data_IF_568034694801
#
_entry.id   IF_568034694801
#
_cell.length_a   1.000
_cell.length_b   1.000
_cell.length_c   1.000
_cell.angle_alpha   90.00
_cell.angle_beta   90.00
_cell.angle_gamma   90.00
#
_symmetry.space_group_name_H-M   'P 1'
#
loop_
_entity.id
_entity.type
_entity.pdbx_description
1 polymer ?
#
# COMPACT_ATOMS: atom_id res chain seq x y z
N UNK A 1 40.16 -65.93 -10.78
CA UNK A 1 40.28 -64.77 -10.77
C UNK A 1 39.37 -64.41 -9.78
N UNK A 2 39.74 -63.43 -8.24
CA UNK A 2 38.95 -62.92 -7.55
C UNK A 2 38.81 -61.99 -8.36
N UNK A 3 37.50 -61.04 -8.02
CA UNK A 3 36.90 -59.85 -7.95
C UNK A 3 36.66 -58.93 -6.74
N UNK A 4 37.55 -58.27 -6.33
CA UNK A 4 37.73 -57.64 -5.20
C UNK A 4 36.20 -56.13 -5.97
N UNK A 5 35.37 -55.68 -5.00
CA UNK A 5 35.28 -54.54 -5.12
C UNK A 5 35.54 -53.26 -4.68
N UNK A 6 35.70 -52.17 -5.13
CA UNK A 6 36.54 -51.15 -4.82
C UNK A 6 35.07 -50.14 -3.91
N UNK A 7 35.74 -49.70 -3.08
CA UNK A 7 34.99 -49.10 -2.03
C UNK A 7 34.93 -47.42 -2.26
N UNK A 8 33.48 -47.45 -2.71
CA UNK A 8 33.32 -45.92 -3.00
C UNK A 8 33.52 -45.31 -1.84
N UNK A 9 34.33 -43.82 -2.47
CA UNK A 9 34.56 -42.58 -1.51
C UNK A 9 33.41 -42.01 -1.01
N UNK A 10 32.88 -42.02 0.15
CA UNK A 10 31.66 -40.80 0.62
C UNK A 10 32.85 -39.60 0.53
N UNK A 11 32.16 -38.54 -0.07
CA UNK A 11 32.27 -37.10 0.10
C UNK A 11 32.42 -35.93 -0.57
N UNK A 12 31.31 -35.81 -0.62
CA UNK A 12 31.47 -33.99 -1.26
C UNK A 12 29.76 -33.14 -0.43
N UNK A 13 30.19 -32.86 0.60
CA UNK A 13 28.97 -32.15 1.47
C UNK A 13 28.20 -31.23 0.62
N UNK A 14 27.16 -31.37 0.45
CA UNK A 14 26.23 -29.97 0.36
C UNK A 14 26.86 -28.71 0.72
N UNK A 15 27.44 -28.04 -0.14
CA UNK A 15 27.93 -26.26 0.29
C UNK A 15 26.81 -25.46 0.35
N UNK A 16 26.38 -24.99 1.64
CA UNK A 16 25.08 -24.54 1.68
C UNK A 16 24.96 -22.96 1.42
N UNK A 17 23.94 -23.42 0.30
CA UNK A 17 24.14 -21.33 -0.16
C UNK A 17 23.28 -20.38 0.87
N UNK A 18 24.53 -20.41 0.87
CA UNK A 18 24.23 -18.49 2.17
C UNK A 18 23.39 -17.83 0.88
N UNK A 19 22.40 -17.95 1.16
CA UNK A 19 21.70 -15.92 0.24
C UNK A 19 22.51 -15.25 1.32
N UNK A 20 23.39 -15.04 0.15
CA UNK A 20 24.01 -13.33 0.94
C UNK A 20 22.93 -12.58 0.48
N UNK A 21 22.36 -12.23 1.61
CA UNK A 21 21.06 -11.16 2.13
C UNK A 21 21.78 -9.96 1.26
N UNK A 22 21.20 -9.31 0.50
CA UNK A 22 21.71 -7.86 -0.40
C UNK A 22 21.38 -7.17 1.24
N UNK A 23 22.11 -5.77 0.66
CA UNK A 23 22.35 -4.64 2.09
C UNK A 23 20.61 -4.26 2.13
N UNK A 24 20.26 -4.65 3.43
CA UNK A 24 19.14 -4.32 3.92
C UNK A 24 18.57 -3.21 3.52
N UNK A 25 18.22 -2.64 2.52
CA UNK A 25 17.21 -1.89 2.18
C UNK A 25 15.97 -2.19 2.77
N UNK A 26 15.71 -1.05 3.42
CA UNK A 26 14.61 -0.92 5.05
C UNK A 26 13.46 -1.31 4.65
N UNK A 27 13.39 -3.02 4.87
CA UNK A 27 12.09 -3.42 5.45
C UNK A 27 11.64 -2.81 6.69
N UNK A 28 10.49 -2.02 6.02
CA UNK A 28 9.63 -1.44 7.53
C UNK A 28 9.47 -2.59 8.51
N UNK A 29 9.95 -2.03 9.61
CA UNK A 29 9.54 -2.55 10.56
C UNK A 29 8.50 -3.57 10.97
N UNK A 30 7.98 -5.23 11.19
CA UNK A 30 7.05 -5.85 11.17
C UNK A 30 6.75 -5.03 12.57
N UNK A 31 5.46 -5.60 12.52
CA UNK A 31 4.46 -4.84 13.63
C UNK A 31 4.47 -5.32 14.90
N UNK A 32 5.34 -6.62 15.04
CA UNK A 32 5.73 -6.72 16.41
C UNK A 32 7.46 -5.94 16.91
N UNK A 33 7.39 -5.64 15.95
CA UNK A 33 9.23 -4.79 16.29
C UNK A 33 8.79 -3.54 16.80
N UNK A 34 7.59 -3.08 15.58
CA UNK A 34 6.93 -1.81 16.33
C UNK A 34 6.15 -1.58 17.92
N UNK A 35 5.37 -2.84 17.85
CA UNK A 35 4.31 -2.63 19.33
C UNK A 35 6.16 -2.83 20.45
N UNK A 36 7.09 -3.52 20.13
CA UNK A 36 8.34 -3.72 20.71
C UNK A 36 8.85 -2.09 21.44
N UNK A 37 8.95 -1.54 20.48
CA UNK A 37 9.46 -0.27 20.30
C UNK A 37 8.62 0.62 21.20
N UNK A 38 7.11 0.60 21.23
CA UNK A 38 6.06 1.29 21.73
C UNK A 38 6.08 0.65 23.20
N UNK A 39 6.44 -0.70 23.59
CA UNK A 39 6.07 -0.92 25.19
C UNK A 39 7.64 -0.74 25.37
N UNK A 40 8.90 -0.39 25.30
CA UNK A 40 9.86 0.30 25.60
C UNK A 40 10.35 1.37 25.98
N UNK A 41 9.54 2.31 24.81
CA UNK A 41 9.24 3.83 25.28
C UNK A 41 7.88 3.86 26.32
N UNK A 42 7.17 3.50 26.39
CA UNK A 42 6.04 3.68 27.86
C UNK A 42 6.66 3.15 28.83
N UNK A 43 7.49 2.08 29.14
CA UNK A 43 8.57 1.56 30.25
C UNK A 43 9.21 2.89 30.19
N UNK A 44 9.92 3.44 29.47
CA UNK A 44 10.80 4.48 29.58
C UNK A 44 10.04 6.53 30.01
N UNK A 45 9.08 6.11 29.71
CA UNK A 45 8.14 7.48 30.46
C UNK A 45 7.57 7.05 31.54
N UNK A 46 7.29 5.97 32.21
CA UNK A 46 6.83 5.40 33.33
C UNK A 46 7.69 5.23 34.81
N UNK A 47 9.30 5.65 33.92
CA UNK A 47 10.48 5.74 35.15
C UNK A 47 10.51 7.04 35.95
N UNK A 48 10.37 6.94 36.73
CA UNK A 48 10.61 8.24 38.03
C UNK A 48 11.73 8.70 37.70
N UNK A 49 12.20 9.95 37.70
CA UNK A 49 13.53 10.64 37.86
C UNK A 49 14.05 10.70 36.33
N UNK A 50 13.19 11.46 35.22
CA UNK A 50 13.11 11.69 33.68
C UNK A 50 13.40 13.19 33.91
N UNK A 51 14.78 13.63 33.41
CA UNK A 51 14.56 15.11 32.57
C UNK A 51 13.41 15.32 32.05
N UNK A 52 13.11 16.55 32.00
CA UNK A 52 11.35 17.02 30.92
C UNK A 52 12.14 17.04 29.52
N UNK A 53 13.36 17.30 28.73
CA UNK A 53 13.60 17.17 27.54
C UNK A 53 13.44 15.67 27.23
N UNK A 54 13.90 15.01 27.95
CA UNK A 54 13.61 13.05 27.67
C UNK A 54 12.54 12.93 27.86
N UNK A 55 11.69 13.45 28.59
CA UNK A 55 10.04 13.00 28.41
C UNK A 55 9.44 13.44 27.25
N UNK A 56 9.75 14.32 27.08
CA UNK A 56 8.93 15.34 25.58
C UNK A 56 9.50 14.77 24.23
N UNK A 57 10.53 14.46 24.40
CA UNK A 57 11.04 12.94 23.25
C UNK A 57 10.11 12.01 23.43
N UNK A 58 10.25 11.12 24.33
CA UNK A 58 9.34 9.88 24.14
C UNK A 58 8.80 9.97 24.29
N UNK A 59 7.85 10.96 24.56
CA UNK A 59 6.38 10.97 24.25
C UNK A 59 5.85 11.87 22.53
N UNK A 60 6.75 12.13 22.43
CA UNK A 60 6.67 12.45 20.94
C UNK A 60 6.95 10.83 19.68
N UNK A 61 8.04 10.58 20.27
CA UNK A 61 8.27 9.15 19.87
C UNK A 61 7.53 8.24 19.96
N UNK A 62 6.66 8.05 21.34
CA UNK A 62 5.72 7.21 21.26
C UNK A 62 4.39 7.46 20.42
N UNK A 63 4.21 8.66 19.86
CA UNK A 63 3.07 8.80 18.90
C UNK A 63 3.72 8.58 17.25
N UNK A 64 4.87 9.10 16.66
CA UNK A 64 4.79 8.56 15.50
C UNK A 64 5.09 6.81 15.37
N UNK A 65 5.70 5.78 16.80
CA UNK A 65 5.37 4.77 16.86
C UNK A 65 3.86 3.96 16.92
N UNK A 66 3.60 4.75 17.51
CA UNK A 66 1.19 4.41 17.57
C UNK A 66 0.65 4.94 16.03
N UNK A 67 1.39 5.53 15.50
CA UNK A 67 0.99 6.57 13.79
C UNK A 67 1.76 4.95 12.96
N UNK A 68 2.54 4.61 13.15
CA UNK A 68 3.26 4.10 12.43
C UNK A 68 2.72 2.25 12.51
N UNK A 69 2.24 2.27 13.81
CA UNK A 69 1.52 0.81 13.86
C UNK A 69 0.31 0.49 13.24
N UNK A 70 -0.54 2.04 12.89
CA UNK A 70 -1.61 2.07 12.62
C UNK A 70 -1.41 2.13 11.41
N UNK A 71 -0.34 2.49 10.57
CA UNK A 71 -0.34 2.17 9.59
C UNK A 71 -0.13 0.90 8.65
N UNK A 72 0.72 -0.05 9.55
CA UNK A 72 1.07 -1.24 9.40
C UNK A 72 0.08 -1.92 9.68
N UNK A 73 -0.66 -1.81 10.16
CA UNK A 73 -1.97 -2.76 10.15
C UNK A 73 -2.87 -2.94 9.15
N UNK A 74 -3.13 -1.82 8.78
CA UNK A 74 -3.93 -1.14 7.57
C UNK A 74 -3.00 -2.13 6.40
N UNK A 75 -1.52 -1.56 6.30
CA UNK A 75 -1.12 -2.30 5.42
C UNK A 75 -1.33 -3.47 4.91
N UNK A 76 -0.96 -4.15 6.67
CA UNK A 76 -0.93 -5.67 6.44
C UNK A 76 -2.16 -6.61 6.05
N UNK A 77 -3.80 -5.92 6.27
CA UNK A 77 -4.93 -6.08 5.94
C UNK A 77 -5.15 -5.57 4.03
N UNK A 78 -4.30 -4.78 3.98
CA UNK A 78 -4.40 -4.56 2.33
C UNK A 78 -3.60 -5.56 1.69
N UNK A 79 -2.58 -6.05 2.27
CA UNK A 79 -2.08 -7.10 1.20
C UNK A 79 -2.61 -8.25 1.74
N UNK A 80 -2.86 -8.94 3.17
CA UNK A 80 -4.24 -10.23 3.11
C UNK A 80 -5.12 -10.29 2.15
N UNK A 81 -5.70 -9.10 1.47
CA UNK A 81 -7.29 -8.96 0.98
C UNK A 81 -6.46 -9.35 -0.49
N UNK A 82 -5.41 -8.39 -1.09
CA UNK A 82 -4.55 -8.14 -2.43
C UNK A 82 -4.67 -10.00 -2.74
N UNK A 83 -3.67 -10.74 -1.60
CA UNK A 83 -3.73 -12.04 -1.66
C UNK A 83 -4.50 -13.03 -1.78
N UNK A 84 -5.55 -12.81 -1.03
CA UNK A 84 -6.86 -13.53 -0.38
C UNK A 84 -7.22 -13.45 -2.48
N UNK A 85 -7.74 -12.27 -2.63
CA UNK A 85 -8.43 -12.03 -3.65
C UNK A 85 -7.70 -11.52 -5.34
N UNK A 86 -6.40 -12.30 -5.40
CA UNK A 86 -5.47 -12.67 -6.33
C UNK A 86 -5.91 -12.53 -7.63
N UNK A 87 -6.40 -14.14 -7.26
CA UNK A 87 -6.34 -14.64 -8.47
C UNK A 87 -7.83 -14.24 -8.80
N UNK A 88 -8.96 -14.33 -7.82
CA UNK A 88 -10.46 -13.76 -8.26
C UNK A 88 -10.58 -12.49 -8.95
N UNK A 89 -9.92 -11.84 -8.66
CA UNK A 89 -9.24 -10.05 -9.51
C UNK A 89 -8.73 -10.48 -10.51
N UNK A 90 -8.22 -11.14 -11.19
CA UNK A 90 -7.22 -11.93 -12.23
C UNK A 90 -8.40 -12.38 -13.31
N UNK A 91 -8.78 -13.16 -12.61
CA UNK A 91 -10.04 -13.65 -13.46
C UNK A 91 -10.93 -13.18 -14.36
N UNK A 92 -11.40 -12.41 -13.44
CA UNK A 92 -12.74 -11.18 -13.91
C UNK A 92 -11.88 -10.39 -14.47
N UNK A 93 -10.92 -9.22 -14.44
CA UNK A 93 -10.18 -8.26 -15.01
C UNK A 93 -9.90 -9.73 -16.51
N UNK A 94 -9.40 -10.39 -16.53
CA UNK A 94 -9.34 -11.23 -17.87
C UNK A 94 -10.99 -11.11 -18.88
N UNK A 95 -11.80 -11.47 -18.03
CA UNK A 95 -12.91 -11.55 -18.54
C UNK A 95 -14.02 -10.42 -18.92
N UNK A 96 -13.51 -8.84 -17.89
CA UNK A 96 -13.82 -7.93 -18.67
C UNK A 96 -13.03 -7.30 -19.62
N UNK A 97 -12.05 -7.56 -20.03
CA UNK A 97 -11.15 -7.27 -20.75
C UNK A 97 -11.09 -8.43 -22.04
N UNK A 98 -12.14 -9.35 -22.06
CA UNK A 98 -12.28 -9.68 -22.87
C UNK A 98 -13.49 -9.40 -23.48
N UNK A 99 -14.65 -9.00 -22.67
CA UNK A 99 -16.29 -8.12 -23.11
C UNK A 99 -15.71 -6.93 -23.56
N UNK A 100 -15.27 -6.02 -23.05
CA UNK A 100 -14.63 -4.58 -23.57
C UNK A 100 -14.09 -5.12 -25.11
N UNK A 101 -13.45 -6.00 -25.68
CA UNK A 101 -12.84 -6.14 -26.86
C UNK A 101 -13.89 -6.38 -27.73
N UNK A 102 -14.88 -7.31 -27.15
CA UNK A 102 -15.65 -7.48 -27.89
C UNK A 102 -17.34 -6.64 -28.11
N UNK A 103 -17.17 -5.56 -27.22
CA UNK A 103 -17.92 -4.43 -27.34
C UNK A 103 -17.66 -3.38 -28.11
N UNK A 104 -16.11 -2.99 -28.34
CA UNK A 104 -15.29 -2.05 -29.05
C UNK A 104 -15.51 -2.84 -30.55
N UNK A 105 -15.44 -3.82 -30.76
CA UNK A 105 -15.37 -4.46 -32.46
C UNK A 105 -17.39 -4.72 -32.93
N UNK A 106 -18.21 -4.51 -31.58
CA UNK A 106 -19.33 -4.74 -32.40
C UNK A 106 -19.62 -3.06 -32.66
N UNK A 107 -19.50 -2.37 -31.90
CA UNK A 107 -19.57 -0.72 -32.36
C UNK A 107 -18.87 -0.35 -33.11
N UNK A 108 -17.52 -0.81 -33.84
CA UNK A 108 -16.94 -0.14 -34.90
C UNK A 108 -17.71 -0.84 -36.12
N UNK A 109 -17.89 -2.28 -36.28
CA UNK A 109 -18.51 -3.33 -37.29
C UNK A 109 -20.30 -2.80 -37.26
N UNK A 110 -20.52 -2.13 -36.02
CA UNK A 110 -22.48 -1.16 -36.26
C UNK A 110 -21.99 0.27 -37.08
N UNK A 111 -20.87 1.09 -36.64
CA UNK A 111 -20.44 1.98 -37.23
C UNK A 111 -20.14 2.40 -38.86
N UNK A 112 -19.81 1.12 -39.05
CA UNK A 112 -19.49 0.94 -40.28
C UNK A 112 -20.79 0.64 -41.60
N UNK A 113 -21.44 0.01 -40.74
CA UNK A 113 -22.67 0.04 -41.81
C UNK A 113 -23.52 1.20 -42.01
N UNK A 114 -23.50 1.77 -43.43
CA UNK A 114 -24.20 2.76 -43.76
C UNK A 114 -26.04 3.04 -43.32
N UNK A 115 -26.69 1.51 -43.25
CA UNK A 115 -27.85 1.60 -42.15
C UNK A 115 -27.82 1.05 -41.36
N UNK A 116 -27.41 1.49 -40.68
CA UNK A 116 -27.23 1.42 -38.90
C UNK A 116 -28.08 2.51 -37.95
N UNK A 117 -29.20 2.04 -37.56
CA UNK A 117 -29.85 2.35 -36.43
C UNK A 117 -28.87 2.94 -35.58
N UNK A 118 -29.17 4.58 -35.45
CA UNK A 118 -28.19 5.32 -33.99
C UNK A 118 -29.06 4.77 -32.65
N UNK A 119 -29.50 4.38 -33.05
CA UNK A 119 -30.32 3.47 -31.50
C UNK A 119 -29.03 2.32 -31.30
N UNK A 120 -29.23 1.45 -31.71
CA UNK A 120 -28.26 0.88 -31.88
C UNK A 120 -26.62 1.13 -31.55
N UNK A 121 -26.49 2.23 -32.19
CA UNK A 121 -24.90 2.34 -31.96
C UNK A 121 -24.79 3.04 -30.70
N UNK A 122 -25.90 3.83 -30.16
CA UNK A 122 -26.29 4.25 -28.53
C UNK A 122 -25.78 3.19 -27.69
N UNK A 123 -26.65 2.25 -27.59
CA UNK A 123 -26.66 1.02 -27.10
C UNK A 123 -25.51 0.56 -26.79
N UNK A 124 -24.60 0.45 -28.15
CA UNK A 124 -23.25 -0.01 -28.28
C UNK A 124 -22.23 0.52 -27.24
N UNK A 125 -22.31 1.61 -27.79
CA UNK A 125 -21.39 2.75 -26.97
C UNK A 125 -21.84 2.51 -25.40
N UNK A 126 -23.02 2.76 -24.85
CA UNK A 126 -23.11 2.63 -23.71
C UNK A 126 -22.56 1.09 -23.12
N UNK A 127 -22.80 0.19 -23.90
CA UNK A 127 -22.09 -1.13 -23.41
C UNK A 127 -20.27 -1.28 -23.24
N UNK A 128 -19.86 -0.44 -24.09
CA UNK A 128 -18.79 -0.46 -23.90
C UNK A 128 -17.93 0.40 -23.11
N UNK A 129 -18.68 1.66 -22.44
CA UNK A 129 -18.83 2.79 -21.41
C UNK A 129 -18.60 1.40 -19.75
N UNK A 130 -19.90 0.96 -20.05
CA UNK A 130 -20.23 -0.22 -19.07
C UNK A 130 -18.81 -1.22 -18.53
N UNK A 131 -18.21 -1.32 -19.88
CA UNK A 131 -17.35 -2.66 -19.74
C UNK A 131 -16.04 -1.63 -19.17
N UNK A 132 -16.03 -0.69 -19.31
CA UNK A 132 -14.95 0.45 -19.02
C UNK A 132 -14.69 0.52 -17.40
N UNK A 133 -16.19 0.98 -17.14
CA UNK A 133 -16.44 0.76 -15.10
C UNK A 133 -16.38 0.20 -14.78
N UNK A 134 -16.41 -1.39 -15.40
CA UNK A 134 -16.17 -2.56 -14.79
C UNK A 134 -14.70 -3.18 -14.78
N UNK A 135 -13.81 -2.18 -15.64
CA UNK A 135 -12.53 -2.85 -15.94
C UNK A 135 -11.52 -1.73 -14.43
N UNK A 136 -12.12 -0.47 -14.35
CA UNK A 136 -11.62 0.53 -13.43
C UNK A 136 -12.12 -0.30 -12.40
N UNK A 137 -13.31 -1.28 -11.79
CA UNK A 137 -13.80 -1.82 -11.04
C UNK A 137 -12.51 -2.94 -10.49
N UNK A 138 -12.47 -3.66 -11.37
CA UNK A 138 -11.26 -4.54 -11.39
C UNK A 138 -10.09 -4.48 -11.24
N UNK A 139 -9.29 -2.88 -11.97
CA UNK A 139 -8.24 -2.85 -11.79
C UNK A 139 -8.10 -1.76 -10.22
N UNK A 140 -9.27 -1.05 -9.88
CA UNK A 140 -8.89 -0.14 -8.61
C UNK A 140 -9.70 -0.03 -7.77
N UNK A 141 -10.14 -2.19 -7.76
CA UNK A 141 -10.77 -2.05 -6.36
C UNK A 141 -10.37 -1.59 -4.98
N UNK A 142 -10.66 -0.99 -4.08
CA UNK A 142 -10.74 -0.71 -3.07
C UNK A 142 -9.73 -1.51 -1.71
N UNK A 143 -8.52 -1.51 -1.49
CA UNK A 143 -7.95 -2.82 -1.02
C UNK A 143 -8.25 -2.76 0.27
N UNK A 144 -8.59 -1.53 1.26
CA UNK A 144 -9.27 -2.08 2.51
C UNK A 144 -10.54 -2.48 2.28
N UNK A 145 -11.16 -3.60 1.18
CA UNK A 145 -12.42 -4.06 1.56
C UNK A 145 -12.32 -5.73 0.56
N UNK A 146 -13.38 -6.54 1.54
CA UNK A 146 -13.33 -7.93 0.41
C UNK A 146 -14.16 -7.77 -0.84
N UNK A 147 -13.18 -8.06 -2.03
CA UNK A 147 -13.57 -8.46 -2.94
C UNK A 147 -15.06 -8.82 -3.32
N UNK A 148 -15.78 -7.89 -3.99
CA UNK A 148 -17.11 -8.18 -5.05
C UNK A 148 -17.02 -8.85 -6.02
N UNK A 149 -17.35 -10.20 -6.25
CA UNK A 149 -17.21 -10.53 -7.97
C UNK A 149 -18.19 -9.71 -8.85
N UNK A 150 -17.39 -9.33 -10.37
CA UNK A 150 -18.96 -9.12 -11.05
C UNK A 150 -19.23 -9.93 -11.61
N UNK A 151 -19.27 -11.08 -11.59
CA UNK A 151 -19.65 -12.60 -12.25
C UNK A 151 -19.25 -13.62 -11.73
N UNK A 152 -20.64 -13.72 -10.47
CA UNK A 152 -20.68 -14.84 -9.42
C UNK A 152 -21.15 -16.23 -10.29
N UNK A 153 -20.87 -17.00 -9.73
CA UNK A 153 -21.53 -18.48 -10.22
C UNK A 153 -23.30 -18.02 -10.04
N UNK A 154 -24.03 -18.83 -10.40
CA UNK A 154 -25.57 -18.67 -10.07
C UNK A 154 -26.11 -18.57 -8.45
N UNK A 155 -25.31 -19.51 -7.75
CA UNK A 155 -25.73 -19.60 -6.61
C UNK A 155 -24.78 -18.92 -5.48
N UNK A 156 -24.33 -17.70 -5.50
CA UNK A 156 -23.55 -17.07 -4.73
C UNK A 156 -23.76 -15.73 -4.55
N UNK A 157 -25.11 -15.05 -4.91
CA UNK A 157 -25.91 -14.13 -4.36
C UNK A 157 -26.18 -13.61 -3.14
N UNK A 158 -25.59 -12.83 -2.24
CA UNK A 158 -26.21 -12.17 -1.13
C UNK A 158 -26.95 -10.86 -1.35
N UNK A 159 -27.86 -10.72 -1.32
CA UNK A 159 -28.72 -9.08 -1.59
C UNK A 159 -28.00 -8.17 -0.96
N UNK A 160 -26.86 -8.57 0.16
CA UNK A 160 -25.85 -7.47 0.53
C UNK A 160 -24.66 -7.03 -0.18
N UNK A 161 -24.20 -8.26 -0.49
CA UNK A 161 -23.36 -8.17 -1.35
C UNK A 161 -23.26 -7.13 -3.10
N UNK A 162 -24.60 -7.98 -3.59
CA UNK A 162 -24.94 -7.01 -4.23
C UNK A 162 -25.05 -5.22 -4.30
N UNK A 163 -26.12 -4.93 -3.47
CA UNK A 163 -26.01 -3.49 -2.73
C UNK A 163 -25.15 -2.99 -2.58
N UNK A 164 -23.73 -3.47 -1.95
CA UNK A 164 -22.84 -2.87 -2.42
C UNK A 164 -22.04 -2.74 -3.46
N UNK A 165 -22.10 -3.65 -4.26
CA UNK A 165 -21.20 -4.19 -5.48
C UNK A 165 -21.89 -2.57 -6.42
N UNK A 166 -23.10 -2.07 -5.94
CA UNK A 166 -24.14 -1.88 -7.23
C UNK A 166 -23.58 0.58 -6.52
N UNK A 167 -23.20 -0.07 -5.12
CA UNK A 167 -22.73 0.98 -4.74
C UNK A 167 -21.68 1.30 -5.29
N UNK A 168 -20.76 0.68 -5.14
CA UNK A 168 -19.51 1.05 -5.57
C UNK A 168 -19.41 1.64 -6.93
N UNK A 169 -19.89 0.63 -7.76
CA UNK A 169 -20.09 0.71 -9.47
C UNK A 169 -20.55 2.51 -9.41
N UNK A 170 -21.60 2.55 -9.13
CA UNK A 170 -22.34 3.98 -8.98
C UNK A 170 -20.80 4.73 -8.16
N UNK A 171 -20.41 5.04 -7.63
CA UNK A 171 -18.77 5.89 -6.85
C UNK A 171 -18.17 5.48 -7.71
N UNK A 172 -17.70 4.73 -8.34
CA UNK A 172 -16.70 4.96 -9.58
C UNK A 172 -17.02 5.33 -10.73
N UNK A 173 -18.69 5.71 -11.26
CA UNK A 173 -19.06 6.39 -12.12
C UNK A 173 -19.29 7.86 -11.89
N UNK A 174 -19.61 8.32 -10.36
CA UNK A 174 -19.08 9.80 -9.74
C UNK A 174 -17.71 9.86 -10.04
N UNK A 175 -16.67 9.40 -9.62
CA UNK A 175 -15.40 9.86 -9.58
C UNK A 175 -14.58 10.02 -10.97
N UNK A 176 -15.22 9.02 -11.89
CA UNK A 176 -14.50 9.17 -13.25
C UNK A 176 -15.33 10.58 -13.61
N UNK A 177 -16.72 10.90 -13.53
CA UNK A 177 -17.01 11.68 -13.73
C UNK A 177 -16.41 13.42 -13.42
N UNK A 178 -16.41 13.23 -12.31
CA UNK A 178 -15.19 13.76 -11.47
C UNK A 178 -13.88 14.08 -12.23
N UNK A 179 -13.80 13.76 -12.92
CA UNK A 179 -12.10 13.66 -13.73
C UNK A 179 -10.74 12.82 -12.85
N UNK A 180 -11.65 11.85 -11.83
CA UNK A 180 -10.36 10.77 -10.88
C UNK A 180 -10.37 10.01 -11.63
N UNK A 181 -10.12 9.53 -12.75
CA UNK A 181 -9.70 8.45 -13.56
C UNK A 181 -8.90 7.16 -12.92
N UNK A 182 -7.92 7.59 -12.32
CA UNK A 182 -7.26 6.40 -11.84
C UNK A 182 -7.90 6.08 -10.22
N UNK A 183 -9.11 6.59 -10.45
CA UNK A 183 -9.81 6.89 -8.65
C UNK A 183 -8.84 6.85 -7.43
N UNK A 184 -7.90 7.73 -7.65
CA UNK A 184 -6.68 7.64 -6.17
C UNK A 184 -7.36 7.98 -5.34
N UNK A 185 -8.21 9.25 -5.41
CA UNK A 185 -9.06 10.25 -4.39
C UNK A 185 -9.82 9.01 -3.98
N UNK A 186 -10.37 8.33 -4.71
CA UNK A 186 -11.41 7.14 -4.11
C UNK A 186 -10.87 5.80 -3.34
N UNK A 187 -9.64 5.58 -3.55
CA UNK A 187 -8.37 4.50 -2.88
C UNK A 187 -8.03 5.73 -1.09
N UNK A 188 -7.73 6.42 -1.47
CA UNK A 188 -7.76 7.76 -0.47
C UNK A 188 -9.00 7.59 0.55
N UNK A 189 -10.04 7.60 0.19
CA UNK A 189 -10.89 7.84 0.50
C UNK A 189 -12.02 6.11 1.66
N UNK A 190 -11.26 5.62 1.09
CA UNK A 190 -11.70 3.93 1.39
C UNK A 190 -10.61 3.71 2.59
N UNK A 191 -9.30 4.05 2.28
CA UNK A 191 -8.30 3.89 3.47
C UNK A 191 -8.78 4.50 4.52
N UNK A 192 -9.06 6.55 4.29
CA UNK A 192 -9.32 6.80 5.34
C UNK A 192 -10.47 6.10 6.12
N UNK A 193 -11.75 5.98 5.72
CA UNK A 193 -12.92 5.67 6.43
C UNK A 193 -12.54 4.16 7.21
N UNK A 194 -11.59 3.39 6.59
CA UNK A 194 -11.06 1.97 7.05
C UNK A 194 -10.27 2.27 8.56
N UNK A 195 -9.51 3.36 8.57
CA UNK A 195 -8.77 3.77 9.64
C UNK A 195 -9.51 4.47 10.80
N UNK A 196 -10.87 5.25 10.61
CA UNK A 196 -11.87 5.44 10.99
C UNK A 196 -12.18 4.58 11.90
N UNK A 197 -12.78 3.63 11.13
CA UNK A 197 -13.30 2.74 11.95
C UNK A 197 -12.11 1.53 12.72
N UNK A 198 -11.19 1.46 12.47
CA UNK A 198 -10.00 0.94 13.51
C UNK A 198 -9.79 1.99 14.89
N UNK A 199 -9.81 3.15 14.49
CA UNK A 199 -10.00 4.39 15.44
C UNK A 199 -10.90 3.75 16.50
N UNK A 200 -12.32 4.04 15.96
CA UNK A 200 -13.82 3.81 16.81
C UNK A 200 -13.32 2.62 17.43
N UNK A 201 -13.02 1.72 17.02
CA UNK A 201 -12.57 0.19 17.56
C UNK A 201 -11.59 -0.24 18.74
N UNK A 202 -11.10 1.13 18.69
CA UNK A 202 -9.27 1.44 19.53
C UNK A 202 -8.71 0.47 19.52
N UNK A 203 -8.51 -0.06 17.86
CA UNK A 203 -7.20 -0.74 17.69
C UNK A 203 -6.07 0.25 17.35
N UNK A 204 -6.48 1.37 17.00
CA UNK A 204 -5.26 2.44 16.43
C UNK A 204 -6.02 3.38 17.54
N UNK A 205 -4.44 4.07 17.85
CA UNK A 205 -4.57 5.62 18.48
C UNK A 205 -4.84 6.33 17.68
N UNK A 206 -6.09 7.83 18.46
CA UNK A 206 -6.21 8.72 16.88
C UNK A 206 -5.00 9.84 17.56
N UNK A 207 -4.36 9.68 16.44
CA UNK A 207 -3.11 10.50 16.14
C UNK A 207 -3.31 11.82 15.26
N UNK A 208 -3.28 12.96 16.15
CA UNK A 208 -4.11 14.45 15.27
C UNK A 208 -2.71 14.90 14.49
N UNK A 209 -3.23 15.13 13.22
CA UNK A 209 -2.56 15.86 11.87
C UNK A 209 -1.75 16.86 12.20
N UNK A 210 -1.81 17.84 13.39
CA UNK A 210 -1.25 18.89 13.62
C UNK A 210 0.20 19.20 13.80
N UNK A 211 0.23 17.36 14.79
CA UNK A 211 1.75 16.68 15.73
C UNK A 211 2.52 16.52 14.22
N UNK A 212 2.06 16.22 12.77
CA UNK A 212 2.87 15.60 11.98
C UNK A 212 3.69 16.54 11.35
N UNK A 213 3.20 18.12 11.14
CA UNK A 213 3.25 19.27 10.55
C UNK A 213 4.56 19.37 11.17
N UNK A 214 3.86 19.86 12.31
CA UNK A 214 5.37 20.23 13.01
C UNK A 214 6.99 19.72 13.36
N UNK A 215 6.45 18.36 12.92
CA UNK A 215 7.32 17.50 13.28
C UNK A 215 8.40 16.92 12.02
N UNK A 216 7.73 17.32 10.46
CA UNK A 216 8.28 17.32 9.33
C UNK A 216 9.20 18.31 9.46
N UNK A 217 9.03 19.87 9.60
CA UNK A 217 9.68 21.03 10.18
C UNK A 217 10.62 20.64 10.40
N UNK A 218 10.32 20.16 11.94
CA UNK A 218 11.75 20.31 12.77
C UNK A 218 12.87 18.77 12.09
N UNK A 219 12.11 18.03 11.68
CA UNK A 219 13.23 17.27 10.90
C UNK A 219 13.59 17.74 9.88
N UNK A 220 13.58 18.70 8.90
CA UNK A 220 14.27 19.04 7.87
C UNK A 220 15.14 20.46 8.85
N UNK A 221 14.91 21.17 10.10
CA UNK A 221 16.02 21.65 10.51
C UNK A 221 16.86 20.80 11.24
N UNK A 222 16.95 20.20 11.72
CA UNK A 222 18.27 19.01 12.06
C UNK A 222 18.64 18.75 10.83
N UNK A 223 18.59 18.46 9.74
CA UNK A 223 19.08 17.87 8.64
C UNK A 223 20.13 19.05 8.06
N UNK A 224 19.30 20.15 8.35
CA UNK A 224 20.23 21.80 7.58
C UNK A 224 21.11 22.16 8.25
N UNK A 225 21.32 21.86 9.91
CA UNK A 225 22.64 22.25 10.84
C UNK A 225 23.64 20.97 11.04
N UNK A 226 23.89 19.94 9.88
CA UNK A 226 25.03 19.00 10.24
C UNK A 226 25.92 19.54 8.34
N UNK A 227 25.79 21.09 7.84
CA UNK A 227 26.68 21.26 7.43
C UNK A 227 27.05 22.63 7.43
N UNK A 228 28.09 22.99 8.47
CA UNK A 228 28.88 23.78 8.43
C UNK A 228 29.54 23.53 10.30
N UNK A 229 30.97 22.73 9.74
CA UNK A 229 31.68 22.76 10.50
C UNK A 229 33.28 23.15 9.82
N UNK A 230 33.67 23.23 8.69
CA UNK A 230 35.06 23.51 8.19
C UNK A 230 35.73 24.92 8.81
N UNK A 231 35.99 24.58 10.03
CA UNK A 231 36.91 25.74 10.86
C UNK A 231 38.22 26.06 10.19
N UNK A 232 38.09 27.25 10.03
CA UNK A 232 39.71 27.83 9.22
C UNK A 232 41.08 27.84 10.22
N UNK A 233 41.88 26.96 10.06
CA UNK A 233 42.76 26.97 10.31
C UNK A 233 44.04 27.92 9.64
N UNK A 234 43.66 29.35 10.07
CA UNK A 234 44.96 30.85 9.29
C UNK A 234 45.71 30.67 10.79
N UNK A 235 46.74 30.17 11.07
CA UNK A 235 47.45 30.61 12.22
C UNK A 235 48.57 31.80 11.75
N UNK A 236 48.98 32.40 12.04
CA UNK A 236 49.79 33.89 11.91
C UNK A 236 50.88 33.84 12.49
N UNK A 237 51.85 32.70 11.90
CA UNK A 237 52.95 32.36 12.90
C UNK A 237 53.97 33.18 12.81
N UNK A 238 54.33 34.07 13.24
CA UNK A 238 55.50 35.26 13.64
C UNK A 238 55.78 35.97 12.32
N UNK A 239 56.48 36.70 12.25
CA UNK A 239 56.84 38.42 12.36
C UNK A 239 57.11 39.06 13.57
N UNK A 240 57.91 39.20 14.18
CA UNK A 240 59.16 39.84 14.74
C UNK A 240 60.31 39.79 15.08
N UNK A 241 60.97 41.17 14.73
CA UNK A 241 62.46 40.43 15.22
C UNK A 241 63.87 39.90 15.51
N UNK A 242 64.79 39.95 14.85
CA UNK A 242 65.95 40.51 15.00
C UNK A 242 67.01 40.58 13.38
#
# INVERSE_FOLDING_TARGET
MKYQPQKDSKGAANSKFTRNRGSKETIPPSAGKIKKKIRDTQRTISKKDLPANVLTEAKRRLRVLEFDLGEKIIDDHERDNASKYHKVKHFERKKVERKLKQAKKALEEASKKSDAEPTKIAEHQEKVKDMEIKLLYTKNYPKTLPYISLFPQENENDTKSLTRKTKLLEEIKQAVADGDEDLTKLQKRYRDTYKEKLIERKIIQPVAPVDIEEMQIAKKEDDSNSSSDSDDNQDDFFEKAK
#
